data_IF_480680530499
#
_entry.id   IF_480680530499
#
_cell.length_a   1.000
_cell.length_b   1.000
_cell.length_c   1.000
_cell.angle_alpha   90.00
_cell.angle_beta   90.00
_cell.angle_gamma   90.00
#
_symmetry.space_group_name_H-M   'P 1'
#
loop_
_entity.id
_entity.type
_entity.pdbx_description
1 polymer ?
#
# COMPACT_ATOMS: atom_id res chain seq x y z
N UNK A 1 50.06 64.56 -2.37
CA UNK A 1 49.16 64.04 -3.83
C UNK A 1 48.29 62.80 -3.09
N UNK A 2 47.02 63.36 -2.04
CA UNK A 2 45.67 63.23 -3.22
C UNK A 2 45.13 62.02 -2.88
N UNK A 3 44.19 61.02 -2.64
CA UNK A 3 42.94 62.14 -2.34
C UNK A 3 42.21 61.23 -0.54
N UNK A 4 41.23 62.07 -0.21
CA UNK A 4 40.56 61.83 0.51
C UNK A 4 39.29 60.75 0.67
N UNK A 5 38.06 60.99 1.56
CA UNK A 5 36.83 60.78 1.50
C UNK A 5 36.76 59.46 1.42
N UNK A 6 35.48 59.22 2.52
CA UNK A 6 34.62 59.92 3.58
C UNK A 6 34.20 58.96 4.37
N UNK A 7 33.96 59.06 5.95
CA UNK A 7 33.26 58.12 6.92
C UNK A 7 31.78 58.40 6.67
N UNK A 8 30.52 57.71 6.97
CA UNK A 8 29.43 57.53 7.92
C UNK A 8 29.08 56.66 8.64
N UNK A 9 28.88 56.32 9.89
CA UNK A 9 28.38 55.44 10.92
C UNK A 9 26.99 56.30 11.07
N UNK A 10 25.55 56.08 10.92
CA UNK A 10 24.34 56.17 11.74
C UNK A 10 23.56 54.93 12.19
N UNK A 11 24.22 54.74 13.76
CA UNK A 11 23.13 53.75 14.68
C UNK A 11 21.65 53.89 14.64
N UNK A 12 20.77 53.45 15.10
CA UNK A 12 19.33 53.16 15.09
C UNK A 12 18.46 54.18 16.04
N UNK A 13 17.09 54.77 15.26
CA UNK A 13 16.17 55.46 16.41
C UNK A 13 15.23 54.19 16.49
N UNK A 14 14.14 53.87 17.88
CA UNK A 14 12.87 53.18 17.96
C UNK A 14 12.07 54.86 17.81
N UNK A 15 10.80 54.32 17.52
CA UNK A 15 9.27 55.11 18.03
C UNK A 15 7.94 54.32 17.61
N UNK A 16 7.67 53.78 18.06
CA UNK A 16 6.50 54.40 18.83
C UNK A 16 5.32 55.28 18.71
N UNK A 17 4.74 54.79 17.82
CA UNK A 17 3.12 55.77 17.86
C UNK A 17 1.99 54.76 18.11
N UNK A 18 1.03 55.40 18.95
CA UNK A 18 0.08 55.08 19.69
C UNK A 18 -1.53 55.11 18.89
N UNK A 19 -2.46 54.60 19.22
CA UNK A 19 -4.05 54.97 19.04
C UNK A 19 -4.92 56.25 18.20
N UNK A 20 -6.12 55.33 17.77
CA UNK A 20 -7.08 55.59 18.19
C UNK A 20 -8.06 54.83 17.35
N UNK A 21 -9.02 53.99 18.29
CA UNK A 21 -10.40 53.76 18.71
C UNK A 21 -11.46 54.75 17.68
N UNK A 22 -11.95 53.81 17.27
CA UNK A 22 -13.63 54.76 16.86
C UNK A 22 -14.64 53.16 16.83
N UNK A 23 -15.41 53.45 18.00
CA UNK A 23 -16.89 52.48 17.90
C UNK A 23 -17.66 52.64 17.24
N UNK A 24 -18.66 52.07 17.52
CA UNK A 24 -20.06 51.72 16.79
C UNK A 24 -20.53 51.01 15.35
N UNK A 25 -20.90 49.25 15.71
CA UNK A 25 -22.33 49.31 15.99
C UNK A 25 -23.12 48.25 15.83
N UNK A 26 -23.61 48.03 17.37
CA UNK A 26 -24.45 46.83 17.49
C UNK A 26 -25.55 46.75 16.66
N UNK A 27 -25.99 44.99 16.45
CA UNK A 27 -27.14 45.22 15.48
C UNK A 27 -27.35 43.29 15.66
N UNK A 28 -28.60 42.79 16.01
CA UNK A 28 -28.80 42.24 17.16
C UNK A 28 -29.18 40.51 16.64
N UNK A 29 -29.81 39.96 17.85
CA UNK A 29 -30.16 38.51 17.71
C UNK A 29 -31.59 38.52 16.93
N UNK A 30 -31.53 37.68 15.89
CA UNK A 30 -32.90 36.79 16.30
C UNK A 30 -33.09 35.39 16.34
N UNK A 31 -33.52 35.00 17.24
CA UNK A 31 -33.63 32.72 17.26
C UNK A 31 -34.77 33.33 16.30
N UNK A 32 -34.65 32.02 15.63
CA UNK A 32 -36.32 31.52 15.53
C UNK A 32 -36.32 29.82 14.71
N UNK A 33 -36.55 29.11 15.85
CA UNK A 33 -37.62 28.12 15.48
C UNK A 33 -37.36 26.65 14.61
N UNK A 34 -37.15 25.68 14.94
CA UNK A 34 -37.16 24.47 14.02
C UNK A 34 -38.70 24.04 13.79
N UNK A 35 -38.35 23.36 12.40
CA UNK A 35 -39.81 23.23 12.20
C UNK A 35 -39.21 21.48 11.74
N UNK A 36 -39.77 20.48 11.53
CA UNK A 36 -39.98 19.45 11.66
C UNK A 36 -40.30 18.64 10.56
N UNK A 37 -39.61 16.83 10.70
CA UNK A 37 -39.54 15.98 9.89
C UNK A 37 -41.18 15.52 9.20
N UNK A 38 -41.40 15.17 7.91
CA UNK A 38 -42.35 14.30 7.63
C UNK A 38 -42.37 12.70 7.60
N UNK A 39 -43.30 11.50 8.44
CA UNK A 39 -43.08 10.81 8.36
C UNK A 39 -44.22 10.48 7.00
N UNK A 40 -44.56 9.38 6.74
CA UNK A 40 -45.14 8.98 5.61
C UNK A 40 -46.87 8.53 5.96
N UNK A 41 -47.50 8.33 4.72
CA UNK A 41 -48.68 7.55 5.10
C UNK A 41 -48.90 6.22 4.51
N UNK A 42 -50.11 6.17 5.44
CA UNK A 42 -49.99 4.69 5.19
C UNK A 42 -51.93 4.44 4.38
N UNK A 43 -51.58 3.53 3.70
CA UNK A 43 -52.91 2.55 3.15
C UNK A 43 -54.27 2.89 3.22
N UNK A 44 -54.96 2.65 1.81
CA UNK A 44 -56.19 2.50 1.58
C UNK A 44 -55.74 1.10 0.51
N UNK A 45 -56.18 -0.21 0.95
CA UNK A 45 -57.21 -0.65 0.71
C UNK A 45 -58.55 -0.64 -0.68
N UNK A 46 -58.55 -1.80 -0.88
CA UNK A 46 -60.19 -1.87 -2.09
C UNK A 46 -59.30 -2.68 -3.18
N UNK A 47 -59.46 -3.86 -3.87
CA UNK A 47 -60.65 -4.82 -3.91
C UNK A 47 -60.01 -6.09 -4.09
N UNK A 48 -61.04 -7.07 -3.54
CA UNK A 48 -60.71 -8.63 -3.55
C UNK A 48 -61.05 -8.86 -5.48
N UNK A 49 -60.76 -9.59 -5.44
CA UNK A 49 -61.42 -10.63 -6.65
C UNK A 49 -61.48 -12.23 -6.32
N UNK A 50 -61.87 -13.40 -5.87
CA UNK A 50 -62.35 -14.45 -5.45
C UNK A 50 -61.25 -15.37 -6.44
N UNK A 51 -60.93 -16.34 -5.92
CA UNK A 51 -61.43 -18.06 -6.10
C UNK A 51 -61.23 -18.60 -7.94
N UNK A 52 -60.48 -19.11 -8.22
CA UNK A 52 -61.10 -20.82 -8.40
C UNK A 52 -60.22 -21.93 -8.17
N UNK A 53 -60.20 -22.70 -7.37
CA UNK A 53 -59.26 -24.45 -7.17
C UNK A 53 -59.62 -25.09 -8.70
N UNK A 54 -58.63 -25.84 -8.68
CA UNK A 54 -59.02 -27.18 -9.53
C UNK A 54 -57.83 -27.75 -9.89
N UNK A 55 -57.06 -28.87 -9.25
CA UNK A 55 -57.00 -29.93 -9.50
C UNK A 55 -56.20 -30.50 -10.42
N UNK A 56 -55.35 -31.61 -10.44
CA UNK A 56 -54.22 -32.01 -10.79
C UNK A 56 -54.93 -32.78 -12.19
N UNK A 57 -54.34 -34.17 -13.27
CA UNK A 57 -53.61 -34.85 -13.25
C UNK A 57 -51.99 -34.90 -13.53
N UNK A 58 -51.28 -36.49 -13.36
CA UNK A 58 -49.85 -36.64 -13.23
C UNK A 58 -50.00 -37.25 -15.19
N UNK A 59 -48.93 -37.36 -15.88
CA UNK A 59 -47.98 -38.08 -16.64
C UNK A 59 -46.90 -37.89 -16.90
N UNK A 60 -45.75 -38.38 -16.57
CA UNK A 60 -45.11 -39.70 -17.07
C UNK A 60 -44.44 -39.10 -18.52
N UNK A 61 -43.19 -39.21 -18.77
CA UNK A 61 -42.20 -39.15 -19.72
C UNK A 61 -40.85 -39.30 -18.69
N UNK A 62 -39.88 -40.89 -19.04
CA UNK A 62 -39.09 -40.87 -19.75
C UNK A 62 -37.48 -40.42 -19.60
N UNK A 63 -37.09 -40.97 -18.49
CA UNK A 63 -35.60 -41.55 -18.97
C UNK A 63 -34.35 -40.18 -19.26
N UNK A 64 -33.39 -39.76 -18.70
CA UNK A 64 -32.31 -39.27 -18.85
C UNK A 64 -31.04 -40.26 -19.18
N UNK A 65 -30.42 -39.83 -20.02
CA UNK A 65 -29.06 -40.96 -20.43
C UNK A 65 -27.89 -40.39 -19.25
N UNK A 66 -27.47 -41.71 -18.70
CA UNK A 66 -26.57 -41.10 -18.02
C UNK A 66 -25.30 -40.97 -18.43
N UNK A 67 -24.99 -39.87 -18.40
CA UNK A 67 -23.25 -39.62 -18.51
C UNK A 67 -22.68 -38.76 -17.05
N UNK A 68 -21.80 -39.38 -16.65
CA UNK A 68 -20.46 -38.94 -16.44
C UNK A 68 -19.89 -40.02 -15.33
N UNK A 69 -19.03 -40.74 -15.86
CA UNK A 69 -18.06 -41.48 -15.15
C UNK A 69 -16.64 -40.74 -15.46
N UNK A 70 -16.72 -39.68 -14.42
CA UNK A 70 -15.15 -39.16 -14.18
C UNK A 70 -15.68 -37.95 -13.47
N UNK A 71 -15.09 -37.91 -12.11
CA UNK A 71 -13.84 -38.14 -11.21
C UNK A 71 -14.26 -38.00 -9.77
N UNK A 72 -14.35 -39.40 -9.55
CA UNK A 72 -14.35 -38.87 -7.77
C UNK A 72 -12.71 -39.70 -7.49
N UNK A 73 -12.11 -39.06 -7.36
CA UNK A 73 -10.82 -39.34 -7.07
C UNK A 73 -10.64 -39.60 -6.06
N UNK A 74 -10.28 -40.96 -5.22
CA UNK A 74 -10.04 -40.79 -3.44
C UNK A 74 -9.25 -40.37 -3.11
N UNK A 75 -9.18 -39.79 -1.66
CA UNK A 75 -8.25 -39.16 -1.17
C UNK A 75 -6.94 -40.10 -1.34
N UNK A 76 -7.22 -41.59 -1.30
CA UNK A 76 -5.56 -42.25 -1.71
C UNK A 76 -5.15 -41.72 -2.94
N UNK A 77 -5.91 -41.51 -3.93
CA UNK A 77 -5.00 -41.36 -4.99
C UNK A 77 -4.53 -39.87 -5.30
N UNK A 78 -5.40 -38.87 -4.30
CA UNK A 78 -5.23 -37.54 -4.12
C UNK A 78 -3.33 -37.55 -3.46
N UNK A 79 -3.36 -38.72 -2.20
CA UNK A 79 -2.01 -38.86 -1.85
C UNK A 79 -1.03 -39.05 -2.55
N UNK A 80 -1.17 -40.61 -3.15
CA UNK A 80 -0.41 -41.07 -3.77
C UNK A 80 0.30 -40.16 -5.24
N UNK A 81 -0.41 -39.15 -5.61
CA UNK A 81 -0.22 -38.14 -6.78
C UNK A 81 0.93 -37.07 -6.03
N UNK A 82 0.43 -36.64 -4.77
CA UNK A 82 1.54 -35.62 -4.05
C UNK A 82 2.47 -36.17 -3.89
N UNK A 83 2.59 -37.47 -3.32
CA UNK A 83 3.99 -38.24 -3.31
C UNK A 83 4.65 -38.20 -3.91
N UNK A 84 4.51 -38.67 -5.56
CA UNK A 84 5.06 -38.92 -6.91
C UNK A 84 5.09 -37.17 -7.51
N UNK A 85 4.56 -36.20 -7.36
CA UNK A 85 5.03 -35.30 -6.88
C UNK A 85 6.29 -34.39 -6.15
N UNK A 86 6.70 -35.10 -5.10
CA UNK A 86 7.68 -34.84 -4.22
C UNK A 86 8.70 -35.21 -4.84
N UNK A 87 8.60 -36.61 -4.95
CA UNK A 87 9.54 -37.43 -5.24
C UNK A 87 10.37 -36.62 -6.68
N UNK A 88 9.34 -35.99 -7.30
CA UNK A 88 10.06 -35.89 -8.69
C UNK A 88 10.85 -34.18 -8.02
N UNK A 89 10.24 -33.75 -7.33
CA UNK A 89 10.77 -32.24 -7.10
C UNK A 89 12.11 -32.85 -6.51
N UNK A 90 12.16 -33.31 -5.38
CA UNK A 90 13.58 -33.68 -4.88
C UNK A 90 14.40 -34.25 -5.63
N UNK A 91 14.27 -35.40 -6.93
CA UNK A 91 15.15 -35.39 -7.64
C UNK A 91 15.62 -34.41 -8.65
N UNK A 92 14.98 -33.61 -9.08
CA UNK A 92 15.46 -32.27 -9.53
C UNK A 92 16.25 -31.22 -9.04
N UNK A 93 15.86 -31.24 -7.41
CA UNK A 93 16.63 -31.20 -6.80
C UNK A 93 18.24 -30.91 -6.37
N UNK A 94 18.32 -32.34 -6.35
CA UNK A 94 19.70 -33.30 -6.42
C UNK A 94 19.93 -33.09 -7.90
N UNK A 95 19.58 -33.03 -9.08
CA UNK A 95 20.60 -32.46 -10.50
C UNK A 95 20.80 -31.03 -10.14
N UNK A 96 20.04 -30.26 -9.84
CA UNK A 96 20.47 -28.72 -9.66
C UNK A 96 21.39 -28.67 -8.94
N UNK A 97 21.64 -29.52 -7.31
CA UNK A 97 22.89 -29.42 -6.71
C UNK A 97 23.89 -30.08 -7.40
N UNK A 98 23.98 -31.34 -8.30
CA UNK A 98 25.10 -31.67 -8.80
C UNK A 98 25.86 -30.87 -10.11
N UNK A 99 24.50 -30.22 -11.01
CA UNK A 99 24.84 -29.04 -12.39
C UNK A 99 25.75 -27.80 -11.28
N UNK A 100 25.59 -27.36 -10.27
CA UNK A 100 26.25 -26.69 -9.34
C UNK A 100 27.43 -26.88 -8.70
N UNK A 101 27.21 -28.03 -8.26
CA UNK A 101 28.84 -28.62 -8.08
C UNK A 101 29.80 -28.82 -9.48
N UNK A 102 29.20 -29.40 -10.50
CA UNK A 102 30.34 -29.80 -11.43
C UNK A 102 30.17 -28.53 -12.08
N UNK A 103 29.40 -27.57 -11.94
CA UNK A 103 30.38 -25.86 -12.50
C UNK A 103 31.14 -25.26 -11.62
N UNK A 104 31.20 -25.66 -10.59
CA UNK A 104 32.30 -25.45 -9.27
C UNK A 104 32.99 -26.14 -9.81
N UNK A 105 33.40 -27.41 -9.99
CA UNK A 105 34.61 -28.03 -10.46
C UNK A 105 34.75 -27.43 -11.86
N UNK A 106 34.31 -27.47 -12.56
CA UNK A 106 34.65 -26.83 -14.03
C UNK A 106 35.36 -25.47 -14.45
N UNK A 107 35.04 -24.53 -12.65
CA UNK A 107 35.14 -22.92 -12.86
C UNK A 107 36.86 -23.53 -12.28
N UNK A 108 37.09 -24.60 -11.30
CA UNK A 108 38.63 -24.72 -10.67
C UNK A 108 39.25 -25.57 -11.45
N UNK A 109 38.90 -26.07 -12.52
CA UNK A 109 39.77 -26.56 -13.61
C UNK A 109 40.38 -25.50 -14.66
N UNK A 110 39.14 -24.49 -15.32
CA UNK A 110 39.93 -23.52 -15.95
C UNK A 110 40.60 -22.90 -14.78
N UNK A 111 40.56 -22.28 -13.66
CA UNK A 111 41.53 -21.28 -12.79
C UNK A 111 42.88 -22.07 -12.42
N UNK A 112 43.25 -23.09 -13.28
CA UNK A 112 44.92 -23.53 -12.89
C UNK A 112 45.53 -22.77 -13.99
N UNK A 113 44.76 -22.10 -15.41
CA UNK A 113 46.04 -21.32 -15.61
C UNK A 113 45.42 -19.84 -16.01
N UNK A 114 45.69 -18.98 -14.92
CA UNK A 114 46.09 -18.09 -14.84
C UNK A 114 45.97 -17.54 -13.25
N UNK A 115 47.49 -17.12 -12.75
CA UNK A 115 47.98 -16.74 -11.42
C UNK A 115 47.88 -15.20 -12.14
N UNK A 116 47.71 -14.10 -11.38
CA UNK A 116 47.22 -12.94 -11.29
C UNK A 116 46.23 -12.28 -9.89
N UNK A 117 46.96 -11.91 -9.31
CA UNK A 117 46.70 -11.20 -8.06
C UNK A 117 45.31 -10.03 -8.36
N UNK A 118 44.46 -9.97 -7.41
CA UNK A 118 44.06 -8.85 -6.71
C UNK A 118 42.60 -8.70 -6.32
N UNK A 119 42.53 -8.37 -5.33
CA UNK A 119 41.45 -8.32 -3.82
C UNK A 119 40.25 -7.43 -4.47
N UNK A 120 39.15 -8.00 -3.43
CA UNK A 120 38.22 -7.55 -2.91
C UNK A 120 37.06 -6.36 -4.18
N UNK A 121 35.80 -7.10 -4.16
CA UNK A 121 34.39 -6.07 -3.92
C UNK A 121 33.69 -7.10 -4.72
N UNK A 122 32.91 -7.89 -3.42
CA UNK A 122 31.47 -8.22 -3.64
C UNK A 122 30.91 -6.72 -4.35
N UNK A 123 30.75 -7.12 -6.02
CA UNK A 123 29.89 -6.27 -6.71
C UNK A 123 28.78 -6.64 -6.54
N UNK A 124 27.55 -5.85 -5.93
CA UNK A 124 26.27 -5.50 -6.39
C UNK A 124 26.13 -5.79 -7.82
N UNK A 125 25.36 -7.27 -8.68
CA UNK A 125 24.48 -7.22 -9.55
C UNK A 125 24.00 -6.01 -9.70
N UNK A 126 24.65 -4.94 -10.50
CA UNK A 126 23.80 -3.96 -11.02
C UNK A 126 22.07 -5.13 -11.82
N UNK A 127 21.55 -4.78 -11.06
CA UNK A 127 20.19 -5.35 -12.20
C UNK A 127 20.42 -4.76 -13.58
N UNK A 128 20.05 -5.64 -14.71
CA UNK A 128 19.67 -5.66 -16.04
C UNK A 128 18.52 -4.22 -16.12
N UNK A 129 19.24 -2.87 -16.60
CA UNK A 129 17.97 -1.89 -16.93
C UNK A 129 16.61 -2.71 -16.85
N UNK A 130 15.92 -1.96 -15.77
CA UNK A 130 14.63 -2.26 -15.85
C UNK A 130 13.77 -1.62 -17.50
N UNK A 131 12.82 -2.46 -17.97
CA UNK A 131 12.58 -1.69 -19.66
C UNK A 131 11.37 -0.53 -18.97
N UNK A 132 12.04 0.50 -19.29
CA UNK A 132 11.84 1.47 -18.94
C UNK A 132 10.46 1.81 -19.84
N UNK A 133 10.19 1.31 -20.81
CA UNK A 133 9.01 0.85 -22.18
C UNK A 133 7.53 0.44 -20.75
N UNK A 134 8.07 -0.44 -19.90
CA UNK A 134 6.84 -1.03 -19.04
C UNK A 134 6.19 0.01 -18.27
N UNK A 135 7.01 0.53 -17.92
CA UNK A 135 6.58 1.99 -16.84
C UNK A 135 5.92 3.04 -17.97
N UNK A 136 6.12 3.19 -19.09
CA UNK A 136 5.06 4.32 -20.14
C UNK A 136 3.27 3.86 -20.00
N UNK A 137 2.95 5.12 -19.50
CA UNK A 137 1.22 5.20 -19.51
C UNK A 137 0.68 4.60 -20.96
N UNK A 138 -0.20 3.16 -20.86
CA UNK A 138 -0.99 2.83 -21.63
C UNK A 138 -1.92 4.11 -21.65
N UNK A 139 -2.68 4.07 -23.02
CA UNK A 139 -3.71 4.92 -23.21
C UNK A 139 -5.12 4.47 -22.37
N UNK A 140 -4.85 3.00 -22.24
CA UNK A 140 -5.83 2.01 -21.23
C UNK A 140 -5.66 2.49 -20.17
N UNK A 141 -4.95 2.84 -19.59
CA UNK A 141 -4.78 3.22 -18.02
C UNK A 141 -5.76 4.12 -17.75
N UNK A 142 -6.63 3.90 -16.41
CA UNK A 142 -7.00 5.04 -16.05
C UNK A 142 -6.13 6.14 -15.26
N UNK A 143 -6.65 7.33 -15.44
CA UNK A 143 -5.41 8.45 -15.29
C UNK A 143 -4.98 8.14 -14.11
N UNK A 144 -5.29 7.80 -13.01
CA UNK A 144 -4.72 7.82 -11.37
C UNK A 144 -3.48 6.32 -11.87
N UNK A 145 -3.58 5.43 -12.52
CA UNK A 145 -2.46 4.73 -12.63
C UNK A 145 -1.44 5.08 -13.76
N UNK A 146 -2.12 5.89 -14.77
CA UNK A 146 -0.69 6.59 -16.00
C UNK A 146 -0.40 7.92 -14.92
N UNK A 147 -0.57 8.50 -13.82
CA UNK A 147 -0.39 9.23 -12.85
C UNK A 147 1.06 8.67 -12.26
N UNK A 148 0.79 7.76 -11.55
CA UNK A 148 1.71 6.75 -11.01
C UNK A 148 2.80 6.09 -11.88
N UNK A 149 2.64 5.71 -13.09
CA UNK A 149 3.23 5.38 -14.04
C UNK A 149 4.84 6.06 -14.43
N UNK A 150 4.05 7.55 -14.63
CA UNK A 150 4.80 8.60 -15.12
C UNK A 150 5.49 8.95 -13.70
N UNK A 151 4.99 8.91 -12.47
CA UNK A 151 5.97 9.70 -11.51
C UNK A 151 7.05 8.77 -10.97
N UNK A 152 6.43 7.23 -11.14
CA UNK A 152 8.08 6.39 -11.37
C UNK A 152 8.87 6.70 -12.50
N UNK A 153 8.60 7.00 -13.61
CA UNK A 153 9.58 7.45 -14.52
C UNK A 153 9.98 8.56 -14.03
N UNK A 154 9.81 9.68 -13.69
CA UNK A 154 10.32 10.89 -13.04
C UNK A 154 10.83 11.09 -12.09
N UNK A 155 10.76 10.34 -11.24
CA UNK A 155 11.63 9.98 -9.64
C UNK A 155 12.37 9.01 -9.53
N UNK A 156 12.68 8.29 -10.51
CA UNK A 156 13.69 7.00 -10.29
C UNK A 156 13.03 5.66 -9.44
N UNK A 157 11.47 5.26 -9.68
CA UNK A 157 11.45 3.82 -9.25
C UNK A 157 10.93 3.28 -10.72
N UNK A 158 12.14 3.30 -10.84
CA UNK A 158 12.49 2.44 -12.52
C UNK A 158 12.03 0.62 -12.42
N UNK A 159 12.70 0.02 -11.29
CA UNK A 159 12.07 -0.87 -11.20
C UNK A 159 10.53 -1.49 -11.04
N UNK A 160 9.83 -0.09 -11.23
CA UNK A 160 8.18 -0.42 -10.44
C UNK A 160 7.60 -1.37 -11.45
N UNK A 161 6.25 -2.11 -11.00
CA UNK A 161 5.89 -3.28 -12.03
C UNK A 161 4.20 -2.80 -11.52
N UNK A 162 3.78 -2.20 -12.52
CA UNK A 162 2.17 -2.82 -12.40
C UNK A 162 1.68 -3.93 -12.73
N UNK A 163 0.77 -4.17 -11.62
CA UNK A 163 -0.08 -5.58 -12.29
C UNK A 163 -1.50 -5.65 -12.10
N UNK A 164 -2.37 -6.10 -13.22
CA UNK A 164 -3.61 -5.95 -12.89
C UNK A 164 -3.67 -7.08 -12.44
N UNK A 165 -4.63 -7.23 -11.68
CA UNK A 165 -5.28 -8.27 -10.58
C UNK A 165 -7.05 -8.79 -11.18
N UNK A 166 -7.60 -9.78 -10.98
CA UNK A 166 -8.75 -10.77 -11.24
C UNK A 166 -9.59 -9.42 -10.05
N UNK A 167 -10.67 -9.27 -10.51
CA UNK A 167 -11.63 -8.42 -10.18
C UNK A 167 -12.16 -9.05 -8.54
N UNK A 168 -12.15 -10.19 -8.34
CA UNK A 168 -12.46 -10.59 -7.14
C UNK A 168 -11.36 -10.74 -5.85
N UNK A 169 -10.15 -9.58 -6.53
CA UNK A 169 -8.93 -10.11 -5.66
C UNK A 169 -9.05 -9.46 -4.33
N UNK A 170 -9.81 -8.89 -3.84
CA UNK A 170 -10.58 -8.12 -2.46
C UNK A 170 -11.71 -9.07 -1.85
N UNK A 171 -12.09 -10.50 -2.59
CA UNK A 171 -12.54 -10.76 -1.72
C UNK A 171 -11.93 -12.40 -1.56
N UNK A 172 -11.02 -12.73 -1.98
CA UNK A 172 -10.23 -13.62 -1.78
C UNK A 172 -9.30 -14.02 -0.56
N UNK A 173 -8.72 -14.63 -0.10
CA UNK A 173 -8.02 -14.94 1.19
C UNK A 173 -6.48 -14.65 0.71
N UNK A 174 -5.49 -14.18 1.60
CA UNK A 174 -4.36 -13.90 1.37
C UNK A 174 -3.36 -14.86 0.61
N UNK A 175 -3.22 -15.69 0.40
CA UNK A 175 -2.41 -17.05 -0.03
C UNK A 175 -2.78 -16.70 -2.09
N UNK A 176 -4.46 -16.80 -2.10
CA UNK A 176 -4.57 -16.49 -3.32
C UNK A 176 -3.95 -14.72 -3.72
N UNK A 177 -4.12 -14.07 -3.11
CA UNK A 177 -3.71 -12.53 -3.60
C UNK A 177 -2.36 -12.87 -3.93
N UNK A 178 -1.38 -13.52 -3.22
CA UNK A 178 0.13 -13.86 -2.96
C UNK A 178 -0.19 -14.77 -4.75
N UNK A 179 -0.64 -15.88 -4.85
CA UNK A 179 -0.53 -16.25 -6.17
C UNK A 179 -0.97 -15.36 -7.18
N UNK A 180 -1.52 -14.52 -7.27
CA UNK A 180 -2.05 -13.74 -8.57
C UNK A 180 -1.53 -12.58 -8.77
N UNK A 181 -0.58 -12.07 -7.54
CA UNK A 181 0.64 -11.45 -8.13
C UNK A 181 1.80 -11.81 -7.97
N UNK A 182 1.71 -13.76 -8.10
CA UNK A 182 3.48 -14.38 -7.95
C UNK A 182 4.22 -13.85 -7.00
N UNK A 183 3.73 -13.11 -6.30
CA UNK A 183 4.27 -12.82 -5.37
C UNK A 183 5.19 -13.63 -4.10
N UNK A 184 6.59 -13.54 -3.67
CA UNK A 184 7.14 -14.95 -2.64
C UNK A 184 6.64 -14.96 -1.68
N UNK A 185 5.61 -14.46 -1.00
CA UNK A 185 5.54 -15.07 0.31
C UNK A 185 3.82 -13.86 0.32
N UNK A 186 2.61 -14.24 1.29
CA UNK A 186 2.18 -13.56 1.91
C UNK A 186 2.47 -12.24 2.68
N UNK A 187 3.62 -12.59 3.26
CA UNK A 187 4.84 -11.21 3.72
C UNK A 187 4.91 -10.06 2.73
N UNK A 188 5.00 -10.22 1.37
CA UNK A 188 5.42 -9.35 0.60
C UNK A 188 4.15 -8.38 0.18
N UNK A 189 2.86 -8.85 0.75
CA UNK A 189 1.71 -7.93 0.78
C UNK A 189 1.65 -7.04 1.49
N UNK A 190 1.66 -5.81 1.30
CA UNK A 190 1.38 -4.68 1.91
C UNK A 190 0.20 -3.65 1.82
N UNK A 191 -0.44 -2.88 2.74
CA UNK A 191 -1.46 -2.21 2.35
C UNK A 191 -0.53 -0.82 2.77
N UNK A 192 -1.09 0.48 1.94
CA UNK A 192 -0.89 1.56 2.61
C UNK A 192 -2.36 2.47 2.86
N UNK A 193 -2.38 3.01 4.46
CA UNK A 193 -2.87 3.69 4.72
C UNK A 193 -2.76 4.81 5.29
N UNK A 194 -3.66 6.21 5.57
CA UNK A 194 -3.49 7.65 5.83
C UNK A 194 -3.63 7.93 7.03
N UNK A 195 -2.80 7.91 8.03
CA UNK A 195 -3.24 8.49 9.42
C UNK A 195 -2.86 9.86 9.50
N UNK A 196 -4.31 10.31 10.07
CA UNK A 196 -3.76 12.07 10.90
C UNK A 196 -3.65 12.06 12.00
N UNK A 197 -2.56 12.47 12.42
CA UNK A 197 -1.96 13.54 13.61
C UNK A 197 -3.70 13.97 14.25
N UNK A 198 -3.94 14.28 14.73
CA UNK A 198 -5.79 15.22 15.03
C UNK A 198 -5.39 15.81 16.05
N UNK A 199 -3.97 16.00 16.91
CA UNK A 199 -3.32 17.02 17.65
C UNK A 199 -2.04 17.61 17.36
N UNK A 200 -2.30 17.66 15.58
CA UNK A 200 -0.91 18.01 15.06
C UNK A 200 -1.25 19.42 15.25
N UNK A 201 0.04 20.75 15.29
CA UNK A 201 -0.16 22.34 15.11
C UNK A 201 -0.16 22.78 13.74
N UNK A 202 0.42 21.57 12.76
CA UNK A 202 0.68 22.30 11.38
C UNK A 202 -0.81 21.38 11.23
N UNK A 203 -1.22 21.93 9.87
CA UNK A 203 -2.35 22.04 9.06
C UNK A 203 -1.72 21.43 7.59
N UNK A 204 -0.30 20.95 7.25
CA UNK A 204 -0.24 20.43 6.10
C UNK A 204 0.59 19.29 6.18
N UNK A 205 0.97 19.03 4.97
CA UNK A 205 2.33 17.79 4.99
C UNK A 205 3.18 18.13 4.45
N UNK A 206 4.34 19.55 5.25
CA UNK A 206 5.63 19.90 4.46
C UNK A 206 6.59 19.84 5.31
N UNK A 207 5.92 19.68 6.79
CA UNK A 207 7.22 19.24 7.41
C UNK A 207 7.25 17.75 7.10
N UNK A 208 8.05 16.95 6.86
CA UNK A 208 8.37 15.53 7.70
C UNK A 208 8.31 14.56 8.48
N UNK A 209 9.23 16.12 9.03
CA UNK A 209 9.15 15.33 10.88
C UNK A 209 8.15 15.18 11.77
N UNK A 210 7.17 16.25 11.63
CA UNK A 210 6.16 17.14 12.20
C UNK A 210 4.89 17.07 11.02
N UNK A 211 4.27 16.57 10.25
CA UNK A 211 3.20 16.56 9.41
C UNK A 211 1.71 16.21 9.68
N UNK A 212 0.65 16.98 9.38
CA UNK A 212 -0.72 16.48 10.13
C UNK A 212 -0.89 15.11 9.55
N UNK A 213 -0.37 14.38 8.51
CA UNK A 213 -0.73 13.26 8.24
C UNK A 213 0.25 12.54 6.89
N UNK A 214 0.01 11.39 7.38
CA UNK A 214 1.23 10.47 7.01
C UNK A 214 1.10 9.18 6.05
N UNK A 215 1.45 8.76 4.99
CA UNK A 215 0.87 7.53 4.81
C UNK A 215 1.41 6.32 5.47
N UNK A 216 1.33 5.62 6.02
CA UNK A 216 1.43 4.30 6.74
C UNK A 216 1.80 2.59 5.43
N UNK A 217 2.24 2.60 5.47
CA UNK A 217 2.85 1.15 4.34
C UNK A 217 3.33 0.07 5.57
N UNK A 218 2.68 -1.14 5.57
CA UNK A 218 2.71 -2.08 6.41
C UNK A 218 2.28 -3.87 5.86
N UNK A 219 2.83 -4.48 6.00
CA UNK A 219 2.39 -6.12 5.72
C UNK A 219 0.96 -6.58 6.30
N UNK A 220 -0.07 -7.43 5.72
CA UNK A 220 -0.66 -7.74 5.74
C UNK A 220 -1.15 -8.73 6.88
N UNK A 221 0.00 -9.13 7.52
CA UNK A 221 0.55 -10.64 7.78
C UNK A 221 1.07 -9.85 9.42
N UNK A 222 0.86 -8.47 9.94
CA UNK A 222 1.36 -7.83 10.65
C UNK A 222 0.06 -6.66 11.19
N UNK A 223 -0.25 -6.70 12.57
CA UNK A 223 -1.10 -5.82 13.35
C UNK A 223 -0.16 -4.64 13.28
N UNK A 224 -0.85 -3.29 13.00
CA UNK A 224 -0.61 -1.99 12.99
C UNK A 224 -0.63 -1.15 13.89
N UNK A 225 -0.40 -0.75 14.64
CA UNK A 225 -0.06 0.32 15.87
C UNK A 225 0.26 1.92 15.75
N UNK A 226 -1.14 2.64 15.78
CA UNK A 226 -0.91 4.41 15.74
C UNK A 226 -0.19 4.33 17.08
N UNK A 227 0.00 4.00 18.08
CA UNK A 227 1.02 4.40 19.13
C UNK A 227 2.23 4.28 19.28
N UNK A 228 2.65 3.15 18.20
CA UNK A 228 4.08 3.34 17.62
C UNK A 228 4.40 4.32 16.76
N UNK A 229 3.46 4.30 16.18
CA UNK A 229 3.69 5.82 14.73
C UNK A 229 3.48 7.12 15.60
N UNK A 230 2.89 7.28 17.08
CA UNK A 230 2.82 8.61 17.74
C UNK A 230 4.37 8.26 18.54
N UNK A 231 4.94 7.77 19.27
CA UNK A 231 6.15 7.63 19.60
C UNK A 231 7.37 7.84 18.62
N UNK A 232 7.28 7.23 17.65
CA UNK A 232 8.40 7.71 16.60
C UNK A 232 8.53 8.82 16.06
N UNK A 233 7.16 9.46 15.79
CA UNK A 233 6.92 10.75 15.41
C UNK A 233 7.17 11.74 16.61
N UNK A 234 7.41 11.03 17.91
CA UNK A 234 7.83 12.13 19.02
C UNK A 234 9.31 12.27 19.17
N UNK A 235 9.69 11.00 18.84
CA UNK A 235 11.51 10.92 19.36
C UNK A 235 12.16 11.38 18.04
N UNK A 236 11.50 11.63 16.95
CA UNK A 236 11.94 13.06 15.82
C UNK A 236 12.09 14.37 16.12
N UNK A 237 11.19 14.80 17.23
CA UNK A 237 10.75 16.12 17.85
C UNK A 237 11.09 16.15 19.01
N UNK A 238 12.41 16.42 19.39
CA UNK A 238 12.32 16.42 21.15
C UNK A 238 12.12 17.63 21.37
N UNK A 239 11.54 18.00 21.99
CA UNK A 239 10.93 19.21 23.10
C UNK A 239 9.21 19.46 22.71
N UNK A 240 8.75 18.73 21.80
CA UNK A 240 7.25 18.88 21.43
C UNK A 240 6.42 17.42 22.48
N UNK A 241 5.62 18.03 23.70
CA UNK A 241 4.59 17.03 24.57
C UNK A 241 4.37 15.80 23.55
N UNK A 242 4.00 14.78 24.28
CA UNK A 242 3.65 13.61 23.64
C UNK A 242 2.47 13.43 23.43
N UNK A 243 1.33 14.51 24.16
CA UNK A 243 -0.16 13.95 24.20
C UNK A 243 -0.11 15.11 22.21
N UNK A 244 1.13 15.84 21.83
CA UNK A 244 0.56 16.41 20.82
C UNK A 244 0.55 15.57 19.43
N UNK A 245 0.86 13.99 19.25
CA UNK A 245 1.01 13.04 18.76
C UNK A 245 -0.29 11.91 19.10
N UNK A 246 -1.14 12.00 18.56
CA UNK A 246 -2.21 10.96 18.23
C UNK A 246 -2.85 11.11 17.37
N UNK A 247 -2.60 9.86 16.79
CA UNK A 247 -2.87 8.90 15.37
C UNK A 247 -3.92 8.70 15.55
N UNK A 248 -4.80 8.58 14.30
CA UNK A 248 -6.04 8.03 13.98
C UNK A 248 -6.07 8.58 12.50
N UNK A 249 -6.79 6.80 11.75
CA UNK A 249 -6.74 6.93 10.24
C UNK A 249 -8.06 7.94 9.93
N UNK A 250 -7.13 8.68 9.22
CA UNK A 250 -7.93 10.08 8.05
C UNK A 250 -9.65 9.25 7.99
N UNK A 251 -10.11 10.36 7.39
CA UNK A 251 -11.59 10.05 7.32
C UNK A 251 -11.25 9.94 5.56
N UNK A 252 -11.87 9.11 5.18
CA UNK A 252 -12.31 8.10 4.42
C UNK A 252 -12.39 9.19 3.04
N UNK A 253 -13.01 10.82 3.32
CA UNK A 253 -13.27 11.59 1.66
C UNK A 253 -11.64 12.10 2.08
N UNK A 254 -11.73 12.34 3.41
CA UNK A 254 -10.07 13.61 3.10
C UNK A 254 -8.74 12.52 2.61
N UNK A 255 -9.05 11.38 3.00
CA UNK A 255 -8.11 10.22 2.65
C UNK A 255 -7.57 10.49 1.24
N UNK A 256 -8.99 10.17 0.29
CA UNK A 256 -9.21 10.48 -0.99
C UNK A 256 -9.19 11.13 -1.12
N UNK A 257 -9.06 13.14 -0.92
CA UNK A 257 -9.08 13.74 -1.45
C UNK A 257 -7.45 13.90 -1.38
N UNK A 258 -6.84 14.12 -0.68
CA UNK A 258 -5.23 13.83 -0.16
C UNK A 258 -4.46 13.04 -1.56
N UNK A 259 -4.49 11.84 -1.27
CA UNK A 259 -4.37 10.48 -2.35
C UNK A 259 -4.37 10.58 -3.62
N UNK A 260 -5.74 11.33 -3.67
CA UNK A 260 -6.55 11.13 -5.10
C UNK A 260 -7.51 9.82 -5.61
N UNK A 261 -7.41 8.53 -4.36
CA UNK A 261 -7.91 7.56 -5.50
C UNK A 261 -8.16 7.58 -3.72
N UNK A 262 -9.41 6.00 -3.85
CA UNK A 262 -10.25 5.62 -2.79
C UNK A 262 -9.35 4.26 -2.26
N UNK A 263 -9.88 3.90 -1.16
CA UNK A 263 -9.25 3.05 0.06
C UNK A 263 -9.14 1.90 -0.66
N UNK A 264 -8.05 0.90 -0.49
CA UNK A 264 -7.38 -0.34 -1.43
C UNK A 264 -6.98 0.01 -2.90
N UNK A 265 -6.60 1.07 -3.35
CA UNK A 265 -5.59 1.88 -4.68
C UNK A 265 -4.68 2.74 -4.17
N UNK A 266 -4.40 2.73 -2.65
CA UNK A 266 -3.15 3.88 -2.02
C UNK A 266 -2.04 3.42 -2.54
N UNK A 267 -1.57 4.15 -3.51
CA UNK A 267 0.07 3.73 -3.22
C UNK A 267 0.50 4.77 -2.52
N UNK A 268 2.06 4.57 -2.34
CA UNK A 268 2.65 5.70 -0.91
C UNK A 268 3.50 6.40 -1.70
N UNK A 269 3.21 6.50 -3.10
CA UNK A 269 3.90 7.63 -3.99
C UNK A 269 3.17 8.18 -5.04
N UNK A 270 3.06 9.63 -5.79
CA UNK A 270 2.22 10.03 -6.88
C UNK A 270 1.45 10.66 -6.03
N UNK A 271 1.02 10.41 -4.88
CA UNK A 271 -0.20 11.43 -4.41
C UNK A 271 -0.40 12.84 -4.62
N UNK A 272 -2.06 13.15 -4.37
CA UNK A 272 -2.31 14.85 -5.01
C UNK A 272 -1.36 15.83 -4.03
N UNK A 273 -0.92 15.34 -2.80
CA UNK A 273 -0.07 16.10 -2.07
C UNK A 273 0.55 15.27 -1.68
N UNK A 274 2.17 16.10 -1.49
CA UNK A 274 3.17 14.97 -1.10
C UNK A 274 3.04 15.21 0.20
N UNK A 275 2.95 13.57 1.20
CA UNK A 275 2.23 13.25 1.98
C UNK A 275 4.16 12.42 2.56
N UNK A 276 4.58 12.77 3.55
CA UNK A 276 5.30 11.85 4.15
C UNK A 276 5.26 10.07 4.41
N UNK A 277 5.79 9.86 3.97
CA UNK A 277 5.76 8.21 4.11
C UNK A 277 6.52 7.32 5.25
N UNK A 278 5.95 6.46 6.48
CA UNK A 278 6.14 5.94 7.17
C UNK A 278 6.49 4.11 6.54
N UNK A 279 7.41 3.83 6.75
CA UNK A 279 7.88 2.47 6.16
C UNK A 279 7.59 1.32 7.60
N UNK A 280 7.24 0.50 8.09
CA UNK A 280 7.22 -0.51 8.43
C UNK A 280 8.78 -1.25 8.69
N UNK A 281 9.46 -1.23 9.89
CA UNK A 281 10.87 -1.95 9.67
C UNK A 281 10.68 -3.42 9.40
N UNK A 282 9.44 -3.95 9.14
CA UNK A 282 9.37 -5.18 8.97
C UNK A 282 9.60 -5.84 7.32
N UNK A 283 9.13 -4.77 6.71
CA UNK A 283 9.20 -5.18 5.30
C UNK A 283 10.24 -4.64 4.77
N UNK A 284 11.51 -4.08 5.57
CA UNK A 284 12.58 -3.68 5.37
C UNK A 284 13.57 -5.09 5.27
N UNK A 285 13.04 -6.12 6.24
CA UNK A 285 13.96 -7.36 6.38
C UNK A 285 13.25 -8.49 5.14
N UNK A 286 12.30 -8.23 4.05
CA UNK A 286 11.63 -9.23 3.16
C UNK A 286 13.11 -9.52 2.09
N UNK A 287 13.11 -11.17 1.90
CA UNK A 287 13.49 -11.36 0.72
C UNK A 287 12.77 -12.38 -0.25
N UNK A 288 13.16 -12.25 -1.68
CA UNK A 288 14.00 -10.78 -1.86
C UNK A 288 12.97 -9.36 -1.73
N UNK A 289 14.09 -8.49 -1.85
CA UNK A 289 13.93 -6.65 -1.13
C UNK A 289 12.61 -5.90 -1.73
N UNK A 290 11.29 -6.48 -2.09
CA UNK A 290 10.38 -6.09 -2.54
C UNK A 290 9.09 -6.32 -2.27
N UNK A 291 8.35 -5.36 -2.50
CA UNK A 291 6.75 -5.38 -2.02
C UNK A 291 5.83 -5.45 -2.79
N UNK A 292 4.50 -5.26 -2.76
CA UNK A 292 3.52 -5.18 -3.17
C UNK A 292 2.36 -4.45 -2.55
N UNK A 293 1.92 -3.15 -3.21
CA UNK A 293 0.90 -2.44 -2.96
C UNK A 293 0.03 -1.80 -3.47
N UNK A 294 -0.84 -1.03 -3.02
CA UNK A 294 -1.90 -0.22 -4.42
C UNK A 294 -1.14 0.48 -5.60
N UNK A 295 -1.71 0.00 -6.96
CA UNK A 295 -1.19 1.01 -7.97
C UNK A 295 -2.39 2.01 -8.71
N UNK A 296 -2.90 2.62 -7.79
CA UNK A 296 -3.59 3.93 -8.18
C UNK A 296 -5.23 3.41 -8.73
N UNK A 297 -5.45 2.26 -8.75
CA UNK A 297 -6.47 1.36 -8.45
C UNK A 297 -6.64 -0.02 -7.94
N UNK A 298 -8.37 -0.01 -7.95
CA UNK A 298 -8.81 -0.80 -6.93
C UNK A 298 -8.14 -2.57 -7.41
N UNK A 299 -7.65 -2.83 -8.65
CA UNK A 299 -7.62 -3.63 -9.48
C UNK A 299 -6.28 -3.93 -10.26
N UNK A 300 -6.24 -2.94 -9.43
CA UNK A 300 -4.20 -2.72 -10.25
C UNK A 300 -3.31 -2.73 -9.00
N UNK A 301 -2.21 -3.35 -8.51
CA UNK A 301 -1.48 -3.25 -7.77
C UNK A 301 0.06 -2.77 -8.19
N UNK A 302 0.82 -2.37 -7.61
CA UNK A 302 2.26 -2.27 -7.65
C UNK A 302 3.08 -3.13 -7.04
N UNK A 303 4.13 -3.47 -8.14
CA UNK A 303 5.56 -3.84 -7.10
C UNK A 303 6.66 -2.90 -7.04
N UNK A 304 7.09 -2.95 -6.01
CA UNK A 304 8.17 -1.87 -5.74
C UNK A 304 9.32 -2.42 -4.96
N UNK A 305 10.50 -1.57 -5.71
CA UNK A 305 11.94 -2.06 -4.81
C UNK A 305 12.33 -1.37 -3.47
N UNK A 306 12.84 -2.21 -2.63
CA UNK A 306 13.17 -1.89 -1.18
C UNK A 306 13.64 -0.38 -1.49
N UNK A 307 14.70 -0.58 -1.94
CA UNK A 307 15.97 0.05 -1.83
C UNK A 307 15.15 1.79 -2.84
N UNK A 308 14.90 1.45 -3.71
CA UNK A 308 13.89 2.60 -4.93
C UNK A 308 13.48 3.57 -4.34
N UNK A 309 12.51 2.61 -3.42
CA UNK A 309 11.70 3.00 -2.61
C UNK A 309 11.65 4.16 -1.89
N UNK A 310 12.61 3.19 -0.65
CA UNK A 310 13.45 4.42 0.35
C UNK A 310 13.76 5.20 0.09
N UNK A 311 14.80 5.26 -0.83
CA UNK A 311 15.20 6.72 -1.26
C UNK A 311 14.00 7.62 -2.15
N UNK A 312 13.78 7.50 -2.77
CA UNK A 312 12.36 8.06 -3.63
C UNK A 312 11.75 8.57 -2.80
N UNK A 313 10.96 7.78 -1.58
CA UNK A 313 10.28 8.63 -0.69
C UNK A 313 10.82 9.05 0.54
N UNK A 314 11.71 9.29 0.43
CA UNK A 314 12.43 9.29 1.41
C UNK A 314 11.85 8.59 3.24
N UNK A 315 11.63 7.39 3.05
CA UNK A 315 10.00 7.28 4.40
C UNK A 315 11.20 6.88 5.62
N UNK A 316 10.34 7.41 6.18
CA UNK A 316 10.99 7.20 7.78
C UNK A 316 10.39 5.82 8.25
N UNK A 317 11.78 4.68 7.84
CA UNK A 317 11.76 3.31 8.67
C UNK A 317 11.63 3.01 10.25
N UNK A 318 10.54 2.42 10.57
CA UNK A 318 10.03 2.75 11.82
C UNK A 318 9.56 1.37 12.81
N UNK A 319 9.69 0.51 13.64
CA UNK A 319 8.78 -0.41 13.98
C UNK A 319 7.52 0.16 14.79
N UNK A 320 6.48 0.14 13.62
CA UNK A 320 5.08 0.47 13.58
C UNK A 320 4.38 -0.30 13.77
N UNK A 321 4.80 -1.34 13.71
CA UNK A 321 4.03 -3.15 13.20
C UNK A 321 3.90 -4.09 14.86
N UNK A 322 3.35 -5.09 14.96
CA UNK A 322 3.62 -6.42 16.27
C UNK A 322 3.31 -7.51 15.12
N UNK A 323 3.68 -8.17 14.43
CA UNK A 323 3.46 -9.75 14.03
C UNK A 323 2.57 -10.67 14.13
N UNK A 324 1.15 -10.82 13.60
CA UNK A 324 -0.38 -11.55 13.77
C UNK A 324 0.28 -13.05 14.68
N UNK A 325 -0.35 -13.20 15.55
CA UNK A 325 -0.33 -14.47 16.19
C UNK A 325 -0.87 -15.54 14.76
N UNK A 326 -0.14 -17.17 14.66
CA UNK A 326 -0.42 -18.03 13.98
C UNK A 326 -2.12 -18.04 14.14
N UNK A 327 -2.63 -18.32 14.46
CA UNK A 327 -4.04 -18.36 15.07
C UNK A 327 -4.83 -17.44 14.34
N UNK A 328 -4.36 -15.35 14.28
CA UNK A 328 -4.75 -14.61 13.31
C UNK A 328 -4.89 -14.52 12.08
N UNK A 329 -2.93 -15.38 12.02
CA UNK A 329 -2.19 -15.34 10.14
C UNK A 329 -3.80 -16.44 9.47
N UNK A 330 -4.17 -17.43 10.32
CA UNK A 330 -4.73 -18.79 9.53
C UNK A 330 -5.97 -18.15 9.12
N UNK A 331 -6.32 -17.62 10.13
CA UNK A 331 -7.77 -16.82 9.96
C UNK A 331 -7.72 -15.60 8.50
N UNK A 332 -7.09 -15.31 8.20
CA UNK A 332 -6.40 -14.47 7.22
C UNK A 332 -6.19 -14.68 6.03
N UNK A 333 -5.47 -15.75 5.76
CA UNK A 333 -4.43 -16.39 5.23
C UNK A 333 -5.15 -17.52 4.37
N UNK A 334 -5.99 -18.05 4.79
CA UNK A 334 -6.87 -19.52 4.49
C UNK A 334 -8.54 -19.32 3.74
#
# INVERSE_FOLDING_TARGET
MCAACTCVCVCPVRRSLRRNVRHVALFPFRCSAATPLPTPPRLHLITRLSLALASHPRHLFSSFPSMSAATASSVGQRLAQLVRRFDAIEADLQRLQQQLRNAALGEAAAGAASSGVSSSGTSSALKAPADLSALQPDPKDPLEVAKLRRHCLENGLHSAEFIWVPLNYYQENLQWRRDALQAPSIRHLCKTILMENTHCTNNDCADHRNSRYYLVVYQYVDRFNSDMVGRVIHELNPGIGKKKFNFRLADPAEAERLTGVRSGAVAPFGTSVPIPVILSAGVTKLTPPIFYVGGGHVDCKCRLDMEEFTRVANAIVAPITVPLTEEELGQIAD
#
